data_IF_764371201521
#
_entry.id   IF_764371201521
#
_cell.length_a   1.000
_cell.length_b   1.000
_cell.length_c   1.000
_cell.angle_alpha   90.00
_cell.angle_beta   90.00
_cell.angle_gamma   90.00
#
_symmetry.space_group_name_H-M   'P 1'
#
loop_
_entity.id
_entity.type
_entity.pdbx_description
1 polymer ?
#
# COMPACT_ATOMS: atom_id res chain seq x y z
N UNK A 1 -30.50 53.43 -21.85
CA UNK A 1 -30.53 52.08 -21.58
C UNK A 1 -29.77 51.71 -22.06
N UNK A 2 -28.13 51.62 -21.50
CA UNK A 2 -27.23 51.14 -22.24
C UNK A 2 -27.42 49.20 -22.79
N UNK A 3 -26.97 48.57 -23.77
CA UNK A 3 -27.46 47.44 -23.81
C UNK A 3 -27.22 46.44 -23.60
N UNK A 4 -27.06 45.69 -23.00
CA UNK A 4 -26.91 44.02 -22.82
C UNK A 4 -25.65 43.86 -23.75
N UNK A 5 -25.82 43.82 -24.98
CA UNK A 5 -24.86 43.91 -26.48
C UNK A 5 -23.75 44.38 -25.96
N UNK A 6 -23.80 45.77 -25.90
CA UNK A 6 -23.00 47.11 -26.16
C UNK A 6 -22.01 46.30 -24.32
N UNK A 7 -21.86 45.66 -23.68
CA UNK A 7 -21.34 45.04 -22.22
C UNK A 7 -20.74 43.88 -23.16
N UNK A 8 -21.75 43.07 -23.59
CA UNK A 8 -20.64 41.80 -24.24
C UNK A 8 -19.50 42.32 -25.00
N UNK A 9 -19.79 43.56 -25.92
CA UNK A 9 -18.68 43.58 -26.73
C UNK A 9 -17.66 44.27 -26.04
N UNK A 10 -17.72 45.33 -24.70
CA UNK A 10 -16.51 45.17 -24.18
C UNK A 10 -15.50 44.60 -23.55
N UNK A 11 -16.62 42.97 -23.01
CA UNK A 11 -15.79 42.08 -22.30
C UNK A 11 -15.35 40.88 -23.70
N UNK A 12 -15.49 41.14 -24.48
CA UNK A 12 -14.94 40.65 -25.98
C UNK A 12 -13.66 41.61 -26.15
N UNK A 13 -13.64 43.13 -26.69
CA UNK A 13 -12.62 43.98 -26.54
C UNK A 13 -11.65 43.56 -25.54
N UNK A 14 -11.76 43.90 -24.21
CA UNK A 14 -11.10 43.06 -23.28
C UNK A 14 -10.42 41.74 -23.42
N UNK A 15 -10.82 40.88 -23.80
CA UNK A 15 -10.53 39.46 -24.19
C UNK A 15 -9.85 39.88 -24.95
N UNK A 16 -9.79 40.37 -26.58
CA UNK A 16 -9.20 40.79 -27.69
C UNK A 16 -7.86 41.49 -27.70
N UNK A 17 -7.69 41.99 -26.76
CA UNK A 17 -6.27 42.78 -25.94
C UNK A 17 -5.30 41.74 -26.37
N UNK A 18 -4.63 41.26 -27.37
CA UNK A 18 -3.64 40.30 -27.54
C UNK A 18 -2.43 40.60 -27.11
N UNK A 19 -2.06 41.61 -27.50
CA UNK A 19 -0.65 42.40 -26.52
C UNK A 19 -0.22 42.06 -25.22
N UNK A 20 -1.60 42.28 -24.53
CA UNK A 20 -1.52 41.75 -23.13
C UNK A 20 -1.41 40.62 -22.74
N UNK A 21 -1.77 39.77 -23.41
CA UNK A 21 -2.43 37.98 -23.06
C UNK A 21 -0.70 37.54 -23.69
N UNK A 22 -0.23 37.59 -24.77
CA UNK A 22 0.97 37.42 -25.46
C UNK A 22 2.11 37.04 -24.17
N UNK A 23 2.49 38.32 -24.04
CA UNK A 23 3.24 38.58 -23.19
C UNK A 23 3.57 38.20 -21.85
N UNK A 24 1.98 37.73 -21.40
CA UNK A 24 2.12 37.15 -19.93
C UNK A 24 2.04 35.86 -20.21
N UNK A 25 2.25 34.76 -21.17
CA UNK A 25 1.76 33.29 -21.62
C UNK A 25 3.85 33.53 -21.97
N UNK A 26 4.36 34.50 -22.82
CA UNK A 26 5.83 34.21 -23.39
C UNK A 26 6.56 34.14 -21.63
N UNK A 27 5.87 34.97 -20.64
CA UNK A 27 6.63 34.89 -19.22
C UNK A 27 6.29 33.97 -18.38
N UNK A 28 5.14 33.12 -18.70
CA UNK A 28 5.19 32.08 -17.66
C UNK A 28 5.89 30.55 -18.44
N UNK A 29 5.92 30.81 -19.94
CA UNK A 29 6.51 29.62 -20.25
C UNK A 29 8.27 29.48 -20.14
N UNK A 30 8.90 30.95 -19.64
CA UNK A 30 10.00 30.88 -19.50
C UNK A 30 10.40 30.77 -17.83
N UNK A 31 9.33 30.98 -17.14
CA UNK A 31 9.74 30.38 -15.83
C UNK A 31 9.40 29.09 -15.77
N UNK A 32 8.78 28.37 -16.19
CA UNK A 32 8.54 26.63 -16.85
C UNK A 32 9.85 26.06 -16.85
N UNK A 33 10.51 27.15 -18.16
CA UNK A 33 11.94 25.77 -17.92
C UNK A 33 12.46 26.54 -17.24
N UNK A 34 12.99 27.28 -16.70
CA UNK A 34 13.77 27.60 -15.75
C UNK A 34 13.67 26.93 -14.63
N UNK A 35 12.39 26.45 -13.91
CA UNK A 35 12.44 25.31 -13.21
C UNK A 35 12.80 23.64 -13.66
N UNK A 36 12.96 23.30 -14.81
CA UNK A 36 12.82 22.20 -15.44
C UNK A 36 14.24 21.49 -15.33
N UNK A 37 14.98 23.21 -15.91
CA UNK A 37 16.21 23.47 -16.03
C UNK A 37 17.41 22.67 -14.06
N UNK A 38 16.66 23.06 -13.27
CA UNK A 38 17.21 22.87 -11.65
C UNK A 38 16.97 21.82 -11.49
N UNK A 39 16.10 20.91 -11.98
CA UNK A 39 16.04 19.45 -11.85
C UNK A 39 16.51 18.03 -12.68
N UNK A 40 16.76 18.37 -13.99
CA UNK A 40 17.65 17.77 -14.37
C UNK A 40 19.09 17.62 -14.35
N UNK A 41 19.77 18.33 -13.04
CA UNK A 41 21.65 18.33 -12.92
C UNK A 41 21.98 16.32 -12.54
N UNK A 42 22.14 16.08 -13.24
CA UNK A 42 22.83 14.67 -13.10
C UNK A 42 23.99 14.35 -11.80
N UNK A 43 23.17 13.53 -10.50
CA UNK A 43 24.11 13.09 -9.72
C UNK A 43 25.23 11.89 -10.62
N UNK A 44 26.30 12.37 -10.99
CA UNK A 44 27.05 11.32 -11.88
C UNK A 44 28.56 10.98 -11.09
N UNK A 45 28.62 11.00 -10.38
CA UNK A 45 30.77 10.53 -10.00
C UNK A 45 30.27 8.97 -9.34
N UNK A 46 30.50 7.88 -10.08
CA UNK A 46 31.02 6.73 -9.74
C UNK A 46 32.43 6.64 -10.10
N UNK A 47 33.38 6.59 -9.47
CA UNK A 47 34.46 6.56 -9.20
C UNK A 47 35.10 5.03 -9.45
N UNK A 48 35.93 4.34 -10.43
CA UNK A 48 36.12 3.02 -10.51
C UNK A 48 36.98 2.21 -9.32
N UNK A 49 36.73 1.58 -8.85
CA UNK A 49 37.85 0.71 -8.06
C UNK A 49 39.07 0.36 -8.54
N UNK A 50 39.99 0.86 -8.46
CA UNK A 50 41.28 -0.04 -9.02
C UNK A 50 41.91 -0.01 -7.21
N UNK A 51 42.45 -1.43 -6.59
CA UNK A 51 43.07 -1.45 -5.45
C UNK A 51 44.69 -2.95 -6.56
N UNK A 52 45.50 -2.62 -6.29
CA UNK A 52 46.81 -2.93 -7.27
C UNK A 52 46.84 -3.87 -6.35
N UNK A 53 47.80 -5.13 -7.29
CA UNK A 53 47.85 -6.35 -6.08
C UNK A 53 49.54 -6.14 -5.85
N UNK A 54 49.92 -7.02 -4.42
CA UNK A 54 51.27 -7.48 -4.10
C UNK A 54 52.01 -6.99 -3.74
N UNK A 55 53.14 -7.64 -2.63
CA UNK A 55 54.26 -7.45 -2.05
C UNK A 55 54.48 -6.94 -1.07
N UNK A 56 54.95 -8.01 0.14
CA UNK A 56 55.81 -7.61 0.65
C UNK A 56 56.09 -8.90 1.84
N UNK A 57 56.92 -9.48 1.01
CA UNK A 57 58.06 -10.31 1.63
C UNK A 57 57.99 -10.85 3.36
N UNK A 58 58.37 -13.02 3.52
CA UNK A 58 58.98 -13.44 4.01
C UNK A 58 60.37 -13.36 4.46
N UNK A 59 61.50 -13.71 5.04
CA UNK A 59 60.94 -15.36 6.06
C UNK A 59 61.35 -15.26 7.19
N UNK A 60 60.91 -16.37 8.15
CA UNK A 60 61.35 -17.24 9.38
C UNK A 60 60.51 -18.01 10.13
N UNK A 61 61.42 -19.43 9.67
CA UNK A 61 60.91 -20.91 10.23
C UNK A 61 59.35 -20.89 10.65
N UNK A 62 59.02 -22.24 10.32
CA UNK A 62 58.23 -23.59 10.36
C UNK A 62 57.15 -23.45 11.40
N UNK A 63 56.16 -24.16 10.53
CA UNK A 63 55.78 -24.85 11.00
C UNK A 63 54.46 -25.33 10.81
N UNK A 64 53.91 -26.52 9.82
CA UNK A 64 52.25 -26.86 9.85
C UNK A 64 50.60 -25.87 9.80
N UNK A 65 50.74 -25.20 8.72
CA UNK A 65 49.28 -24.90 8.41
C UNK A 65 48.19 -26.03 7.52
N UNK A 66 47.40 -26.45 8.86
CA UNK A 66 46.22 -27.63 8.22
C UNK A 66 45.40 -26.49 7.21
N UNK A 67 44.80 -26.90 5.96
CA UNK A 67 44.19 -26.31 5.15
C UNK A 67 42.51 -26.29 6.11
N UNK A 68 42.47 -25.11 6.40
CA UNK A 68 40.99 -25.45 6.57
C UNK A 68 40.49 -23.39 6.67
N UNK A 69 40.14 -23.48 4.90
CA UNK A 69 39.87 -22.17 4.71
C UNK A 69 38.42 -22.81 4.30
N UNK A 70 37.61 -22.96 5.55
CA UNK A 70 36.03 -23.72 5.23
C UNK A 70 35.23 -21.86 5.73
N UNK A 71 34.61 -21.38 4.63
CA UNK A 71 33.90 -20.53 4.76
C UNK A 71 33.33 -19.85 5.88
N UNK A 72 34.63 -18.42 6.13
CA UNK A 72 33.59 -17.57 7.02
C UNK A 72 32.26 -16.87 5.91
N UNK A 73 31.17 -17.94 6.05
CA UNK A 73 30.00 -16.92 5.95
C UNK A 73 29.91 -16.32 6.92
N UNK A 74 29.76 -14.91 6.73
CA UNK A 74 29.18 -14.16 7.48
C UNK A 74 28.07 -14.13 7.57
N UNK A 75 27.12 -15.11 8.68
CA UNK A 75 26.18 -14.73 8.65
C UNK A 75 25.88 -13.74 9.43
N UNK A 76 25.61 -12.70 8.44
CA UNK A 76 24.40 -11.34 8.39
C UNK A 76 23.39 -11.89 9.33
N UNK A 77 23.42 -11.66 10.25
CA UNK A 77 22.21 -11.93 11.24
C UNK A 77 21.48 -11.11 11.19
N UNK A 78 20.53 -10.97 10.93
CA UNK A 78 19.43 -10.24 10.42
C UNK A 78 18.45 -10.30 11.40
N UNK A 79 17.90 -9.02 12.00
CA UNK A 79 16.87 -8.64 13.11
C UNK A 79 16.04 -9.80 12.75
N UNK A 80 15.82 -10.85 13.79
CA UNK A 80 14.90 -12.21 13.53
C UNK A 80 13.04 -10.82 13.10
N UNK A 81 12.54 -11.28 11.94
CA UNK A 81 10.99 -11.12 11.56
C UNK A 81 10.49 -11.38 12.52
N UNK A 82 10.00 -10.50 13.47
CA UNK A 82 9.00 -10.82 13.92
C UNK A 82 7.51 -10.89 13.29
N UNK A 83 6.93 -11.85 13.16
CA UNK A 83 5.31 -11.84 12.53
C UNK A 83 4.73 -10.59 13.28
N UNK A 84 4.19 -9.79 12.50
CA UNK A 84 3.02 -8.76 12.46
C UNK A 84 1.53 -9.95 12.83
N UNK A 85 1.82 -9.06 14.81
CA UNK A 85 0.71 -9.93 15.43
C UNK A 85 -0.67 -9.56 15.19
N UNK A 86 -1.75 -10.48 14.89
CA UNK A 86 -3.15 -10.11 14.61
C UNK A 86 -3.98 -10.48 16.05
N UNK A 87 -4.65 -8.82 15.90
CA UNK A 87 -5.79 -8.56 17.03
C UNK A 87 -7.22 -9.52 16.58
N UNK A 88 -7.48 -9.66 15.26
CA UNK A 88 -8.55 -9.86 14.82
C UNK A 88 -9.42 -8.19 14.64
N UNK A 89 -8.57 -7.31 13.92
CA UNK A 89 -8.94 -6.01 13.13
C UNK A 89 -9.41 -6.80 11.67
N UNK A 90 -10.57 -6.27 11.25
CA UNK A 90 -10.44 -6.77 9.94
C UNK A 90 -9.61 -5.75 9.03
N UNK A 91 -9.24 -4.72 9.09
CA UNK A 91 -8.10 -4.05 7.96
C UNK A 91 -6.62 -4.15 8.38
N UNK A 92 -6.87 -5.44 9.24
CA UNK A 92 -4.63 -5.96 9.59
C UNK A 92 -5.00 -7.29 9.01
N UNK A 93 -6.37 -8.10 8.53
CA UNK A 93 -6.37 -9.17 7.90
C UNK A 93 -5.55 -9.69 6.77
N UNK A 94 -5.86 -8.64 5.92
CA UNK A 94 -4.93 -8.77 4.65
C UNK A 94 -3.18 -8.54 5.17
N UNK A 95 -2.87 -7.76 5.79
CA UNK A 95 -1.06 -7.65 6.10
C UNK A 95 -0.60 -9.03 6.95
N UNK A 96 -1.74 -9.02 7.75
CA UNK A 96 -1.22 -10.66 8.75
C UNK A 96 -1.61 -11.75 7.36
N UNK A 97 -2.60 -11.86 7.01
CA UNK A 97 -2.48 -12.90 5.73
C UNK A 97 -1.25 -13.09 5.06
N UNK A 98 -0.94 -11.96 4.41
CA UNK A 98 -0.03 -11.96 3.44
C UNK A 98 1.78 -12.62 3.99
N UNK A 99 1.59 -12.32 5.22
CA UNK A 99 2.91 -12.90 5.83
C UNK A 99 2.85 -14.15 6.26
N UNK A 100 1.47 -14.61 7.15
CA UNK A 100 1.17 -15.65 7.62
C UNK A 100 1.09 -16.91 6.23
N UNK A 101 0.85 -16.27 5.33
CA UNK A 101 0.15 -17.27 3.88
C UNK A 101 1.50 -18.57 3.96
N UNK A 102 2.51 -17.53 3.52
CA UNK A 102 3.65 -18.05 3.74
C UNK A 102 4.13 -19.52 4.51
N UNK A 103 3.74 -19.28 5.51
CA UNK A 103 3.90 -20.79 6.80
C UNK A 103 2.70 -21.83 6.62
N UNK A 104 1.27 -21.15 6.22
CA UNK A 104 0.56 -21.63 6.03
C UNK A 104 0.82 -22.99 4.67
N UNK A 105 1.22 -22.44 3.85
CA UNK A 105 1.87 -22.76 2.34
C UNK A 105 2.80 -23.79 2.85
N UNK A 106 3.95 -23.72 3.57
CA UNK A 106 4.92 -24.35 3.70
C UNK A 106 4.67 -25.83 3.89
N UNK A 107 5.16 -27.10 2.77
CA UNK A 107 4.94 -28.52 3.21
C UNK A 107 6.34 -29.07 4.13
N UNK A 108 6.97 -28.66 4.58
CA UNK A 108 7.96 -28.47 5.23
C UNK A 108 7.68 -28.72 6.66
N UNK A 109 6.47 -27.55 7.06
CA UNK A 109 6.44 -27.81 8.29
C UNK A 109 4.60 -28.34 8.88
N UNK A 110 5.09 -29.11 9.73
CA UNK A 110 3.22 -30.05 10.19
C UNK A 110 2.50 -29.05 10.97
N UNK A 111 1.48 -29.29 10.65
CA UNK A 111 0.48 -28.95 11.20
C UNK A 111 0.43 -28.60 12.49
N UNK A 112 1.06 -29.70 13.58
CA UNK A 112 1.29 -29.07 15.02
C UNK A 112 2.16 -27.73 15.14
N UNK A 113 2.95 -28.13 14.15
CA UNK A 113 3.71 -26.77 14.11
C UNK A 113 3.61 -25.17 13.88
N UNK A 114 2.52 -25.47 12.60
CA UNK A 114 1.79 -24.20 11.89
C UNK A 114 0.81 -23.50 13.17
N UNK A 115 0.22 -24.62 13.93
CA UNK A 115 -0.53 -24.39 15.42
C UNK A 115 -0.21 -23.27 15.49
N UNK A 116 0.71 -23.59 16.67
CA UNK A 116 2.01 -22.99 17.61
C UNK A 116 2.32 -22.17 16.71
N UNK A 117 2.95 -21.61 15.47
CA UNK A 117 3.58 -20.54 15.22
C UNK A 117 1.81 -19.56 14.98
N UNK A 118 0.52 -19.85 14.60
CA UNK A 118 -0.62 -19.10 14.14
C UNK A 118 -0.66 -19.11 16.06
N UNK A 119 -0.77 -19.69 17.06
CA UNK A 119 -1.01 -18.77 18.49
C UNK A 119 -0.09 -17.67 18.88
N UNK A 120 1.21 -17.95 18.74
CA UNK A 120 2.09 -16.45 18.67
C UNK A 120 1.91 -15.77 17.98
N UNK A 121 1.30 -16.20 16.59
CA UNK A 121 1.18 -14.85 15.93
C UNK A 121 -0.09 -13.83 16.07
N UNK A 122 -1.11 -14.07 17.20
CA UNK A 122 -2.22 -13.50 17.74
C UNK A 122 -2.03 -12.82 18.61
N UNK A 123 -2.45 -11.87 19.24
CA UNK A 123 -2.13 -11.01 20.78
C UNK A 123 -3.29 -11.71 21.41
N UNK A 124 -2.69 -12.19 22.65
CA UNK A 124 -2.89 -12.68 23.56
C UNK A 124 -4.57 -11.83 23.84
N UNK A 125 -6.03 -12.31 24.48
CA UNK A 125 -6.65 -11.72 24.99
C UNK A 125 -7.52 -11.29 23.81
N UNK A 126 -6.62 -11.08 22.64
CA UNK A 126 -7.69 -10.82 21.30
C UNK A 126 -8.80 -11.74 20.69
N UNK A 127 -9.48 -10.99 20.10
CA UNK A 127 -10.53 -11.80 19.21
C UNK A 127 -10.10 -12.98 18.70
N UNK A 128 -9.11 -12.96 17.53
CA UNK A 128 -8.32 -13.41 17.12
C UNK A 128 -7.76 -14.72 17.44
N UNK A 129 -7.08 -14.24 19.02
CA UNK A 129 -6.83 -15.55 19.88
C UNK A 129 -7.87 -16.32 20.39
N UNK A 130 -8.75 -15.47 20.73
CA UNK A 130 -9.77 -16.27 21.43
C UNK A 130 -10.53 -17.69 20.30
N UNK A 131 -10.63 -17.32 18.97
CA UNK A 131 -11.19 -17.82 18.04
C UNK A 131 -9.63 -19.25 18.12
N UNK A 132 -8.66 -19.00 18.14
CA UNK A 132 -7.45 -20.03 18.15
C UNK A 132 -7.54 -20.78 18.99
N UNK A 133 -7.52 -19.73 20.11
CA UNK A 133 -7.69 -21.18 21.44
C UNK A 133 -8.71 -21.60 21.57
N UNK A 134 -10.04 -21.49 20.90
CA UNK A 134 -11.12 -22.40 21.25
C UNK A 134 -11.34 -23.69 20.57
N UNK A 135 -10.05 -24.13 19.88
CA UNK A 135 -9.28 -25.28 19.27
C UNK A 135 -8.38 -26.18 20.18
N UNK A 136 -8.24 -27.25 20.30
CA UNK A 136 -6.90 -27.63 20.59
C UNK A 136 -6.00 -27.99 20.26
N UNK A 137 -5.05 -27.27 20.17
CA UNK A 137 -3.71 -27.56 19.49
C UNK A 137 -2.87 -28.70 18.99
N UNK A 138 -3.75 -29.29 18.20
CA UNK A 138 -3.44 -30.55 17.37
C UNK A 138 -3.74 -30.64 15.80
N UNK A 139 -2.80 -31.31 15.17
CA UNK A 139 -2.59 -31.49 13.83
C UNK A 139 -3.70 -31.53 13.02
N UNK A 140 -4.38 -32.34 13.88
CA UNK A 140 -6.18 -32.65 12.99
C UNK A 140 -6.81 -31.14 12.91
N UNK A 141 -6.70 -30.38 13.60
CA UNK A 141 -7.48 -28.89 14.20
C UNK A 141 -6.85 -27.96 13.43
N UNK A 142 -5.86 -27.83 12.74
CA UNK A 142 -5.36 -26.65 12.34
C UNK A 142 -5.76 -26.62 10.86
N UNK A 143 -6.48 -27.01 10.36
CA UNK A 143 -7.04 -26.74 8.96
C UNK A 143 -8.32 -26.38 9.28
N UNK A 144 -9.17 -26.67 10.24
CA UNK A 144 -10.14 -26.05 10.96
C UNK A 144 -10.36 -24.78 11.56
N UNK A 145 -9.53 -24.22 12.30
CA UNK A 145 -8.83 -22.77 12.49
C UNK A 145 -8.65 -22.01 11.87
N UNK A 146 -7.77 -22.59 11.00
CA UNK A 146 -7.18 -21.40 9.33
C UNK A 146 -8.95 -21.23 8.75
N UNK A 147 -9.72 -22.01 7.93
CA UNK A 147 -11.08 -22.21 8.17
C UNK A 147 -12.11 -21.13 8.84
N UNK A 148 -11.75 -21.12 10.04
CA UNK A 148 -12.91 -20.62 10.74
C UNK A 148 -12.04 -18.70 11.09
N UNK A 149 -10.56 -19.07 11.10
CA UNK A 149 -10.04 -17.26 10.72
C UNK A 149 -10.71 -16.71 9.62
N UNK A 150 -10.08 -17.60 8.40
CA UNK A 150 -10.56 -17.10 6.71
C UNK A 150 -12.49 -16.64 6.99
N UNK A 151 -13.51 -17.19 7.90
CA UNK A 151 -14.58 -16.91 7.47
C UNK A 151 -14.76 -16.00 8.31
N UNK A 152 -14.26 -15.66 9.46
CA UNK A 152 -14.29 -14.37 10.36
C UNK A 152 -13.65 -13.42 10.29
N UNK A 153 -12.83 -13.26 9.52
CA UNK A 153 -11.98 -11.95 9.20
C UNK A 153 -11.46 -11.92 7.66
N UNK A 154 -11.66 -12.72 6.98
CA UNK A 154 -11.11 -12.91 5.21
C UNK A 154 -11.90 -13.49 4.48
N UNK A 155 -13.40 -12.53 4.81
CA UNK A 155 -14.53 -12.87 3.63
C UNK A 155 -14.26 -11.65 3.00
N UNK A 156 -14.14 -11.58 1.91
CA UNK A 156 -14.51 -10.76 0.79
C UNK A 156 -15.21 -9.51 0.95
N UNK A 157 -16.43 -10.46 0.88
CA UNK A 157 -17.59 -9.57 1.16
C UNK A 157 -17.18 -8.26 2.68
N UNK A 158 -16.85 -8.88 3.47
CA UNK A 158 -16.72 -7.80 4.49
C UNK A 158 -15.17 -6.82 4.41
N UNK A 159 -14.62 -7.47 4.00
CA UNK A 159 -13.55 -6.82 3.82
C UNK A 159 -14.10 -5.39 2.76
N UNK A 160 -14.55 -5.70 2.05
CA UNK A 160 -15.22 -4.55 1.18
C UNK A 160 -16.45 -3.35 1.52
N UNK A 161 -17.03 -4.58 2.20
CA UNK A 161 -17.72 -3.46 3.28
C UNK A 161 -17.21 -3.04 4.40
N UNK A 162 -16.08 -3.25 4.29
CA UNK A 162 -15.30 -2.36 5.34
C UNK A 162 -14.32 -1.70 4.61
N UNK A 163 -13.57 -1.46 3.49
CA UNK A 163 -13.11 -0.52 3.11
C UNK A 163 -13.58 0.65 1.92
N UNK A 164 -14.98 0.12 1.45
CA UNK A 164 -15.79 0.81 0.56
C UNK A 164 -16.66 2.10 1.37
N UNK A 165 -16.87 2.22 2.44
CA UNK A 165 -17.29 3.38 3.29
C UNK A 165 -16.62 3.76 3.91
N UNK A 166 -14.92 3.17 4.17
CA UNK A 166 -13.67 4.12 4.90
C UNK A 166 -13.59 5.02 3.88
N UNK A 167 -13.44 4.53 2.45
CA UNK A 167 -12.95 5.51 1.83
C UNK A 167 -14.31 6.04 1.48
N UNK A 168 -15.19 6.46 1.10
CA UNK A 168 -16.55 7.66 1.63
C UNK A 168 -16.44 8.29 2.39
N UNK A 169 -16.60 7.63 3.85
CA UNK A 169 -16.01 8.60 4.63
C UNK A 169 -14.32 9.35 4.54
N UNK A 170 -13.62 9.37 4.17
CA UNK A 170 -12.52 9.76 3.52
C UNK A 170 -13.22 11.10 2.69
N UNK A 171 -13.35 10.47 1.48
CA UNK A 171 -13.71 11.64 0.14
C UNK A 171 -14.75 12.20 0.65
N UNK A 172 -16.04 11.97 1.43
CA UNK A 172 -17.19 13.17 2.08
C UNK A 172 -16.62 13.62 3.09
N UNK A 173 -15.61 13.75 4.16
CA UNK A 173 -15.12 14.45 5.45
C UNK A 173 -14.20 15.18 5.22
N UNK A 174 -13.33 15.20 3.81
CA UNK A 174 -12.23 16.12 3.89
C UNK A 174 -12.56 17.37 3.20
N UNK A 175 -13.70 17.80 3.77
CA UNK A 175 -13.82 19.21 4.04
C UNK A 175 -13.84 19.56 4.95
N UNK A 176 -14.41 18.29 5.96
CA UNK A 176 -14.28 18.86 7.94
C UNK A 176 -13.44 18.93 8.42
N UNK A 177 -12.25 17.79 7.86
CA UNK A 177 -11.10 17.51 8.55
C UNK A 177 -9.59 18.77 8.14
N UNK A 178 -8.71 18.60 9.02
CA UNK A 178 -7.21 19.79 9.07
C UNK A 178 -6.42 18.88 8.29
N UNK A 179 -6.74 18.07 7.73
CA UNK A 179 -5.87 17.19 7.14
C UNK A 179 -4.88 17.75 5.69
N UNK A 180 -3.89 17.48 5.56
CA UNK A 180 -3.16 18.12 4.40
C UNK A 180 -3.67 17.52 3.45
N UNK A 181 -3.76 17.95 1.90
CA UNK A 181 -4.72 17.48 0.93
C UNK A 181 -3.41 15.87 0.22
N UNK A 182 -2.35 16.35 0.97
CA UNK A 182 -1.31 14.81 0.38
C UNK A 182 -1.78 13.62 1.27
N UNK A 183 -1.80 13.51 2.73
CA UNK A 183 -2.36 12.79 3.46
C UNK A 183 -3.74 12.19 3.17
N UNK A 184 -4.83 12.84 2.48
CA UNK A 184 -5.66 12.52 2.14
C UNK A 184 -5.55 11.45 0.60
N UNK A 185 -5.10 12.18 -0.25
CA UNK A 185 -4.40 11.35 -1.52
C UNK A 185 -4.18 10.03 -0.91
N UNK A 186 -2.99 10.05 -0.01
CA UNK A 186 -2.18 8.60 0.45
C UNK A 186 -2.90 7.76 1.07
N UNK A 187 -4.29 8.21 1.79
CA UNK A 187 -5.19 7.60 2.03
C UNK A 187 -5.96 6.78 1.14
N UNK A 188 -6.68 7.89 0.15
CA UNK A 188 -7.38 7.20 -0.41
C UNK A 188 -6.84 5.95 -1.12
N UNK A 189 -5.80 6.10 -2.01
CA UNK A 189 -4.99 5.29 -2.79
C UNK A 189 -4.47 4.04 -2.00
N UNK A 190 -4.24 4.28 -0.68
CA UNK A 190 -3.98 2.68 -0.01
C UNK A 190 -5.70 2.50 0.25
N UNK A 191 -6.46 3.16 0.67
CA UNK A 191 -7.85 1.96 0.41
C UNK A 191 -7.87 1.12 -1.15
N UNK A 192 -7.75 2.36 -2.18
CA UNK A 192 -7.92 2.00 -3.65
C UNK A 192 -6.97 -0.02 -4.02
N UNK A 193 -6.00 0.22 -3.55
CA UNK A 193 -4.87 -0.69 -3.47
C UNK A 193 -5.43 -2.10 -3.03
N UNK A 194 -6.16 -1.54 -1.73
CA UNK A 194 -6.43 -2.62 -0.55
C UNK A 194 -7.63 -3.44 -1.35
N UNK A 195 -8.80 -2.73 -2.25
CA UNK A 195 -10.13 -2.99 -2.98
C UNK A 195 -8.97 -3.66 -4.01
N UNK A 196 -8.10 -3.46 -4.95
CA UNK A 196 -8.11 -4.13 -6.09
C UNK A 196 -7.57 -4.98 -5.68
N UNK A 197 -6.56 -5.55 -4.66
CA UNK A 197 -5.97 -6.77 -4.14
C UNK A 197 -7.50 -7.46 -3.68
N UNK A 198 -8.71 -6.84 -3.19
CA UNK A 198 -9.73 -7.92 -3.47
C UNK A 198 -10.53 -8.54 -4.82
N UNK A 199 -9.75 -8.28 -5.54
CA UNK A 199 -10.42 -8.06 -6.86
C UNK A 199 -11.72 -7.14 -7.03
N UNK A 200 -12.04 -6.03 -6.53
CA UNK A 200 -13.02 -5.39 -6.25
C UNK A 200 -12.49 -4.38 -8.05
N UNK A 201 -13.36 -4.54 -9.18
CA UNK A 201 -13.27 -4.30 -10.34
C UNK A 201 -14.50 -3.33 -10.91
N UNK A 202 -14.57 -2.38 -11.32
CA UNK A 202 -14.94 -1.31 -11.81
C UNK A 202 -16.77 -2.11 -11.91
N UNK A 203 -17.07 -2.83 -12.51
CA UNK A 203 -18.11 -3.47 -12.71
C UNK A 203 -18.42 -4.44 -11.26
N UNK A 204 -18.21 -4.68 -10.70
CA UNK A 204 -18.58 -5.47 -9.43
C UNK A 204 -18.97 -4.43 -8.49
N UNK A 205 -18.85 -2.90 -8.33
CA UNK A 205 -18.43 -2.49 -7.37
C UNK A 205 -20.05 -1.83 -7.08
N UNK A 206 -20.98 -2.02 -8.54
CA UNK A 206 -22.39 -1.62 -8.36
C UNK A 206 -22.89 -3.14 -7.20
N UNK A 207 -22.72 -4.17 -7.68
CA UNK A 207 -23.02 -5.73 -6.63
C UNK A 207 -22.83 -5.30 -5.25
N UNK A 208 -21.83 -4.67 -4.77
CA UNK A 208 -21.32 -4.89 -3.60
C UNK A 208 -22.00 -3.51 -3.07
N UNK A 209 -22.25 -2.33 -3.52
CA UNK A 209 -22.79 -0.82 -2.87
C UNK A 209 -24.42 -0.79 -2.80
N UNK A 210 -25.02 -1.92 -3.74
CA UNK A 210 -26.53 -2.42 -3.92
C UNK A 210 -27.32 -3.52 -2.89
N UNK A 211 -26.26 -4.55 -1.78
CA UNK A 211 -26.79 -5.03 -0.89
C UNK A 211 -26.93 -4.20 0.12
N UNK A 212 -27.58 -5.40 1.38
CA UNK A 212 -29.32 -4.67 1.60
C UNK A 212 -29.39 -3.48 1.84
N UNK A 213 -29.17 -2.25 1.05
CA UNK A 213 -30.09 -1.29 1.52
C UNK A 213 -31.24 -1.02 0.33
N UNK A 214 -31.34 -1.67 -0.50
CA UNK A 214 -32.20 -2.12 -1.66
C UNK A 214 -33.89 -1.22 -0.81
N UNK A 215 -33.94 -1.41 0.14
CA UNK A 215 -35.49 -1.09 0.97
C UNK A 215 -35.73 0.21 1.72
N UNK A 216 -34.53 1.40 1.44
CA UNK A 216 -34.51 2.63 2.17
C UNK A 216 -33.43 3.25 1.62
N UNK A 217 -33.23 3.45 0.52
CA UNK A 217 -32.76 5.34 -0.39
C UNK A 217 -32.38 5.01 -1.61
N UNK A 218 -33.22 5.19 -2.45
CA UNK A 218 -32.81 5.33 -4.11
C UNK A 218 -31.51 6.05 -4.19
N UNK A 219 -30.44 6.35 -4.22
CA UNK A 219 -29.61 7.48 -4.75
C UNK A 219 -29.08 7.36 -5.73
N UNK A 220 -29.31 8.06 -6.86
CA UNK A 220 -29.06 7.72 -8.62
C UNK A 220 -27.72 8.45 -8.95
N UNK A 221 -26.94 9.16 -7.71
CA UNK A 221 -25.92 9.77 -7.90
C UNK A 221 -24.27 9.08 -8.31
N UNK A 222 -24.72 8.00 -7.83
CA UNK A 222 -22.99 7.25 -7.90
C UNK A 222 -23.03 6.75 -9.01
N UNK A 223 -23.52 6.05 -9.96
CA UNK A 223 -23.72 5.56 -11.18
C UNK A 223 -22.71 6.41 -12.22
N UNK A 224 -22.95 8.10 -12.12
CA UNK A 224 -22.62 9.16 -13.02
C UNK A 224 -20.60 9.50 -12.66
N UNK A 225 -20.20 8.84 -11.62
CA UNK A 225 -18.90 8.94 -10.99
C UNK A 225 -17.96 7.84 -11.82
N UNK A 226 -18.50 6.68 -11.27
CA UNK A 226 -17.77 5.75 -12.06
C UNK A 226 -17.48 5.31 -14.12
N UNK A 227 -18.75 5.57 -14.57
CA UNK A 227 -18.58 5.42 -16.22
C UNK A 227 -18.67 6.74 -16.52
N UNK A 228 -17.87 7.70 -16.38
CA UNK A 228 -17.69 9.10 -16.93
C UNK A 228 -15.82 9.00 -16.74
N UNK A 229 -15.19 8.92 -17.55
CA UNK A 229 -13.96 8.67 -17.95
C UNK A 229 -13.47 7.71 -19.31
#
# INVERSE_FOLDING_TARGET
MESIADFDKQVLDLMLDEDSIEENIDLEVGKADELMSKYNTPKFRVEPRMSKDCFVDNPSAASSVSSHISHLRSVLKLPKIEFTKFGGDIKDWLQFWSQFKRINDDESLENEDKFQYLIQATIPISRAYQLVKSYPPIAENYPNVIDSLKSRFGKDELLVEFYVPELLKLVLNNSNTKVSLSTLFDKVESQLRALETLGVTSENSISFTTGPLSDSLYIPTISVFILGN
#
